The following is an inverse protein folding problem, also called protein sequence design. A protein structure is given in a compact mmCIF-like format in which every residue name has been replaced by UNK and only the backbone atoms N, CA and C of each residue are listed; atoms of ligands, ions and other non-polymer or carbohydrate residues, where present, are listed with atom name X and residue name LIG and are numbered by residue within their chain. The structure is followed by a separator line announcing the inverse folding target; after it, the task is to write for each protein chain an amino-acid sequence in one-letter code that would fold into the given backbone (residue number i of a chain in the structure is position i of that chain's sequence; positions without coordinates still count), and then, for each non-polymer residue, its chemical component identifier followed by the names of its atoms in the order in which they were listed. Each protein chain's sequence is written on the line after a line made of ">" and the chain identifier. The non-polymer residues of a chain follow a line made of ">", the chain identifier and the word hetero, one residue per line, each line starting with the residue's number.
data_IF_207168682548
#
_entry.id   IF_207168682548
#
_cell.length_a   1.000
_cell.length_b   1.000
_cell.length_c   1.000
_cell.angle_alpha   90.00
_cell.angle_beta   90.00
_cell.angle_gamma   90.00
#
_symmetry.space_group_name_H-M   'P 1'
#
loop_
_entity.id
_entity.type
_entity.pdbx_description
1 polymer ?
#
# COMPACT_ATOMS: atom_id res chain seq x y z
N UNK A 1 13.09 -15.12 13.57
CA UNK A 1 12.94 -13.75 13.53
C UNK A 1 12.65 -13.66 11.69
N UNK A 2 13.67 -13.19 11.32
CA UNK A 2 14.52 -12.68 10.15
C UNK A 2 13.34 -13.62 9.11
N UNK A 3 13.11 -14.91 8.78
CA UNK A 3 12.78 -15.50 8.00
C UNK A 3 11.30 -15.38 8.26
N UNK A 4 10.09 -15.42 9.49
CA UNK A 4 8.97 -15.10 9.15
C UNK A 4 8.36 -13.73 8.96
N UNK A 5 9.75 -12.89 9.17
CA UNK A 5 9.22 -11.48 9.08
C UNK A 5 9.71 -11.20 6.93
N UNK A 6 10.37 -12.36 6.37
CA UNK A 6 10.84 -11.79 5.22
C UNK A 6 9.92 -12.92 4.25
N UNK A 7 8.85 -13.35 5.13
CA UNK A 7 7.50 -14.17 4.50
C UNK A 7 6.46 -13.17 4.23
N UNK A 8 6.50 -12.55 5.51
CA UNK A 8 5.57 -11.29 5.78
C UNK A 8 5.48 -10.31 4.51
N UNK A 9 6.68 -10.31 4.30
CA UNK A 9 7.02 -8.78 3.14
C UNK A 9 6.51 -9.42 1.75
N UNK A 10 7.05 -10.23 1.77
CA UNK A 10 6.67 -10.93 0.25
C UNK A 10 5.43 -11.40 0.24
N UNK A 11 4.65 -11.26 0.80
CA UNK A 11 3.02 -11.21 1.17
C UNK A 11 2.65 -10.20 0.96
N UNK A 12 2.93 -8.89 1.57
CA UNK A 12 2.61 -7.39 1.49
C UNK A 12 3.09 -7.08 0.05
N UNK A 13 4.24 -7.76 -0.88
CA UNK A 13 4.48 -6.98 -2.09
C UNK A 13 3.52 -8.35 -2.93
N UNK A 14 3.18 -9.20 -2.77
CA UNK A 14 2.17 -9.88 -3.48
C UNK A 14 0.50 -9.23 -3.71
N UNK A 15 0.64 -9.14 -2.24
CA UNK A 15 -1.17 -7.89 -2.23
C UNK A 15 -0.69 -6.94 -2.59
N UNK A 16 0.12 -6.40 -2.78
CA UNK A 16 0.03 -4.88 -2.84
C UNK A 16 -0.41 -4.22 -4.44
N UNK A 17 -0.79 -5.57 -5.69
CA UNK A 17 -1.48 -4.92 -6.81
C UNK A 17 -3.04 -5.37 -6.33
N UNK A 18 -3.39 -5.97 -5.49
CA UNK A 18 -4.69 -5.44 -5.39
C UNK A 18 -5.46 -4.69 -4.74
N UNK A 19 -4.44 -4.13 -3.66
CA UNK A 19 -4.89 -3.27 -2.78
C UNK A 19 -5.30 -2.02 -3.62
N UNK A 20 -4.33 -1.76 -4.52
CA UNK A 20 -4.08 -0.72 -5.60
C UNK A 20 -5.25 -0.42 -6.56
N UNK A 21 -5.85 -2.21 -6.38
CA UNK A 21 -6.49 -2.36 -7.62
C UNK A 21 -7.95 -1.91 -6.84
N UNK A 22 -7.66 -1.79 -5.81
CA UNK A 22 -8.96 -2.01 -4.85
C UNK A 22 -9.40 -0.41 -4.89
N UNK A 23 -8.60 0.27 -4.57
CA UNK A 23 -8.57 1.91 -4.58
C UNK A 23 -8.91 2.60 -5.58
N UNK A 24 -8.68 1.95 -6.75
CA UNK A 24 -9.50 2.16 -8.26
C UNK A 24 -10.89 1.82 -8.00
N UNK A 25 -11.14 0.74 -8.08
CA UNK A 25 -12.33 0.04 -7.87
C UNK A 25 -13.84 1.04 -6.87
N UNK A 26 -12.83 1.36 -5.79
CA UNK A 26 -13.43 2.24 -4.95
C UNK A 26 -14.19 3.71 -5.16
N UNK A 27 -13.08 4.24 -6.32
CA UNK A 27 -13.41 5.61 -7.06
C UNK A 27 -14.25 5.43 -8.12
N UNK A 28 -14.33 4.38 -8.87
CA UNK A 28 -15.79 3.95 -10.00
C UNK A 28 -16.64 3.55 -9.03
N UNK A 29 -16.76 2.96 -7.81
CA UNK A 29 -18.17 3.04 -7.10
C UNK A 29 -18.82 4.30 -6.91
N UNK A 30 -17.32 4.92 -6.19
CA UNK A 30 -17.90 6.24 -5.79
C UNK A 30 -18.67 7.33 -6.96
N UNK A 31 -17.97 7.24 -7.81
CA UNK A 31 -18.55 7.53 -9.15
C UNK A 31 -19.99 7.41 -9.51
N UNK A 32 -20.18 5.55 -9.89
CA UNK A 32 -21.39 5.23 -9.97
C UNK A 32 -22.73 5.46 -8.93
N UNK A 33 -22.20 5.73 -7.23
CA UNK A 33 -23.33 6.13 -6.50
C UNK A 33 -23.66 7.37 -6.87
N UNK A 34 -23.10 8.43 -7.47
CA UNK A 34 -24.32 9.58 -7.38
C UNK A 34 -23.34 10.32 -6.63
N UNK A 35 -22.61 10.07 -5.10
CA UNK A 35 -22.26 10.94 -3.81
C UNK A 35 -21.52 12.26 -4.58
N UNK A 36 -20.84 12.13 -5.46
CA UNK A 36 -20.29 13.15 -5.53
C UNK A 36 -20.73 14.17 -6.93
N UNK A 37 -21.45 15.06 -5.98
CA UNK A 37 -22.64 16.32 -6.46
C UNK A 37 -21.84 17.16 -7.06
N UNK A 38 -20.34 17.54 -6.44
CA UNK A 38 -19.99 18.82 -7.42
C UNK A 38 -18.39 18.38 -7.94
N UNK A 39 -18.00 18.56 -8.55
CA UNK A 39 -16.20 18.53 -9.06
C UNK A 39 -15.05 18.82 -8.18
N UNK A 40 -15.40 19.54 -7.10
CA UNK A 40 -14.75 19.25 -5.90
C UNK A 40 -15.11 17.72 -5.13
N UNK A 41 -15.91 17.66 -4.93
CA UNK A 41 -16.03 16.46 -4.10
C UNK A 41 -15.56 14.88 -4.77
N UNK A 42 -15.71 15.06 -6.16
CA UNK A 42 -14.98 14.09 -7.46
C UNK A 42 -13.00 14.57 -7.19
N UNK A 43 -12.81 15.27 -6.73
CA UNK A 43 -11.23 15.52 -6.86
C UNK A 43 -10.97 15.46 -5.21
N UNK A 44 -11.78 15.38 -4.27
CA UNK A 44 -11.47 14.99 -3.47
C UNK A 44 -11.30 13.92 -3.17
N UNK A 45 -12.17 13.01 -3.42
CA UNK A 45 -12.22 11.06 -3.31
C UNK A 45 -11.39 10.69 -3.95
N UNK A 46 -10.75 11.07 -5.67
CA UNK A 46 -9.86 11.18 -6.05
C UNK A 46 -8.53 10.81 -5.06
N UNK A 47 -8.38 12.21 -4.82
CA UNK A 47 -6.97 12.46 -4.01
C UNK A 47 -7.00 11.62 -2.70
N UNK A 48 -8.40 11.53 -1.90
CA UNK A 48 -8.04 10.72 -0.71
C UNK A 48 -8.01 8.85 -0.73
N UNK A 49 -8.32 8.61 -1.81
CA UNK A 49 -8.26 6.95 -2.25
C UNK A 49 -6.64 6.91 -3.24
N UNK A 50 -6.01 8.05 -3.48
CA UNK A 50 -4.82 8.18 -4.08
C UNK A 50 -3.92 8.03 -2.80
N UNK A 51 -4.37 8.78 -1.77
CA UNK A 51 -3.11 8.96 -0.61
C UNK A 51 -3.25 7.99 0.29
N UNK A 52 -4.53 6.96 0.33
CA UNK A 52 -4.86 5.68 0.89
C UNK A 52 -3.78 4.30 0.13
N UNK A 53 -4.28 4.45 -1.17
CA UNK A 53 -3.29 3.28 -2.12
C UNK A 53 -1.79 3.47 -1.87
N UNK A 54 -1.39 5.05 -2.05
CA UNK A 54 0.24 5.60 -1.00
C UNK A 54 0.77 4.95 0.06
N UNK A 55 -0.13 4.97 1.10
CA UNK A 55 0.31 4.47 2.49
C UNK A 55 0.53 3.12 2.53
N UNK A 56 -0.23 2.28 1.88
CA UNK A 56 -0.18 0.52 1.64
C UNK A 56 1.09 0.70 1.15
N UNK A 57 1.57 1.35 -0.16
CA UNK A 57 3.30 1.64 -0.38
C UNK A 57 3.89 1.99 -0.08
N UNK A 58 3.79 2.57 0.97
CA UNK A 58 4.90 3.24 1.72
C UNK A 58 5.17 2.72 2.90
N UNK A 59 4.30 1.84 3.63
CA UNK A 59 4.16 0.85 4.20
C UNK A 59 4.99 -0.17 3.44
N UNK A 60 4.81 -0.84 2.63
CA UNK A 60 5.25 -2.30 2.19
C UNK A 60 7.01 -1.79 1.51
N UNK A 61 7.46 -0.40 1.59
CA UNK A 61 8.66 -0.07 1.09
C UNK A 61 9.54 0.36 2.59
N UNK A 62 9.06 0.58 3.20
CA UNK A 62 9.52 0.76 4.88
C UNK A 62 9.75 -0.74 5.46
N UNK A 63 8.99 -1.82 5.15
CA UNK A 63 9.19 -3.79 5.73
C UNK A 63 10.24 -4.03 4.56
N UNK A 64 10.35 -3.71 3.26
CA UNK A 64 11.39 -4.45 2.52
C UNK A 64 12.54 -3.24 3.28
N UNK A 65 12.63 -2.23 3.34
CA UNK A 65 14.28 -1.29 4.10
C UNK A 65 14.69 -1.84 5.31
N UNK A 66 13.56 -2.25 6.03
CA UNK A 66 13.55 -3.23 7.40
C UNK A 66 14.12 -4.51 7.29
N UNK A 67 13.59 -5.19 6.38
CA UNK A 67 14.29 -6.59 6.38
C UNK A 67 16.04 -6.40 5.61
N UNK A 68 16.13 -5.52 4.99
CA UNK A 68 17.50 -5.52 4.48
C UNK A 68 18.12 -5.08 5.51
N UNK A 69 17.92 -4.01 6.53
CA UNK A 69 18.78 -3.87 7.59
C UNK A 69 18.53 -4.88 8.44
N UNK A 70 17.90 -5.55 9.17
CA UNK A 70 18.24 -6.84 9.89
C UNK A 70 19.19 -7.63 9.07
N UNK A 71 18.97 -7.79 7.58
CA UNK A 71 20.09 -8.83 6.94
C UNK A 71 21.49 -8.40 6.64
N UNK A 72 21.43 -7.26 6.81
CA UNK A 72 23.15 -6.31 7.21
C UNK A 72 23.07 -6.35 8.83
N UNK A 73 22.67 -6.76 9.33
CA UNK A 73 23.49 -6.52 10.78
C UNK A 73 23.41 -8.10 11.35
N UNK A 74 22.68 -9.05 10.75
CA UNK A 74 23.16 -10.31 10.92
C UNK A 74 24.52 -10.51 9.99
N UNK A 75 24.82 -10.43 8.62
CA UNK A 75 25.65 -10.11 8.33
C UNK A 75 27.00 -9.59 8.33
N UNK A 76 27.15 -9.09 9.39
CA UNK A 76 28.02 -8.03 10.26
C UNK A 76 28.05 -8.97 11.70
N UNK A 77 27.47 -9.70 12.06
CA UNK A 77 28.04 -10.62 13.30
C UNK A 77 28.50 -11.89 13.25
N UNK A 78 28.28 -12.54 12.22
CA UNK A 78 29.03 -13.69 11.17
C UNK A 78 30.09 -13.29 11.26
#
# INVERSE_FOLDING_TARGET
>A
GIIFFGVTVVFMLLTLPVEIDASLRGLRLLEASGVMTTPEDASGARQMLTAAALTYIAAAVTAVLQLLYYLSLVNRRN
#
